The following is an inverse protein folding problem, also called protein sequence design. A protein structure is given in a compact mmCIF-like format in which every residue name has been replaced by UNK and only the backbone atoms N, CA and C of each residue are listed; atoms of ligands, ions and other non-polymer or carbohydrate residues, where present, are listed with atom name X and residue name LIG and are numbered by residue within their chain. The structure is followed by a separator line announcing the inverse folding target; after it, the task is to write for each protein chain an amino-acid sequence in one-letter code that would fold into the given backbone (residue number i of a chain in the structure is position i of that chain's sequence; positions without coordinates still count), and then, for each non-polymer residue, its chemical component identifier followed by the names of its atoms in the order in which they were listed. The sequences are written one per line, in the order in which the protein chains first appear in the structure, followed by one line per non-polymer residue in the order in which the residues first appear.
data_IF_479368912773
#
_entry.id   IF_479368912773
#
_cell.length_a   1.000
_cell.length_b   1.000
_cell.length_c   1.000
_cell.angle_alpha   90.00
_cell.angle_beta   90.00
_cell.angle_gamma   90.00
#
_symmetry.space_group_name_H-M   'P 1'
#
loop_
_entity.id
_entity.type
_entity.pdbx_description
1 polymer ?
#
# COMPACT_ATOMS: atom_id res chain seq x y z
N UNK A 1 -11.99 7.12 15.20
CA UNK A 1 -11.66 8.86 15.58
C UNK A 1 -12.39 9.15 13.66
N UNK A 2 -13.88 9.70 13.79
CA UNK A 2 -14.23 9.27 12.68
C UNK A 2 -14.06 10.86 12.20
N UNK A 3 -13.14 11.91 12.93
CA UNK A 3 -12.70 13.02 12.29
C UNK A 3 -11.57 13.03 11.42
N UNK A 4 -11.01 12.06 12.06
CA UNK A 4 -9.70 11.65 11.03
C UNK A 4 -9.96 11.23 9.63
N UNK A 5 -10.59 9.99 9.96
CA UNK A 5 -10.85 9.34 8.53
C UNK A 5 -11.99 10.08 7.88
N UNK A 6 -12.52 11.11 8.41
CA UNK A 6 -13.84 11.55 6.80
C UNK A 6 -12.90 12.54 6.37
N UNK A 7 -11.86 13.03 7.01
CA UNK A 7 -10.58 14.22 6.25
C UNK A 7 -9.32 13.49 5.92
N UNK A 8 -9.38 12.42 5.78
CA UNK A 8 -8.00 12.18 5.47
C UNK A 8 -7.01 11.79 4.28
N UNK A 9 -7.90 12.28 3.48
CA UNK A 9 -7.26 13.19 1.94
C UNK A 9 -7.02 14.29 2.57
N UNK A 10 -7.72 15.05 3.08
CA UNK A 10 -7.17 16.65 3.69
C UNK A 10 -5.62 16.46 3.94
N UNK A 11 -5.72 15.23 5.34
CA UNK A 11 -4.71 15.18 5.96
C UNK A 11 -3.28 14.29 5.25
N UNK A 12 -3.53 13.86 4.01
CA UNK A 12 -2.55 13.33 3.49
C UNK A 12 -1.90 14.41 2.59
N UNK A 13 -2.89 15.48 1.74
CA UNK A 13 -2.59 16.25 1.12
C UNK A 13 -1.86 17.24 1.79
N UNK A 14 -2.14 17.55 3.13
CA UNK A 14 -1.17 18.28 4.13
C UNK A 14 0.07 17.99 4.23
N UNK A 15 0.48 17.06 4.87
CA UNK A 15 1.46 16.43 5.05
C UNK A 15 2.44 16.04 3.72
N UNK A 16 2.03 15.96 2.39
CA UNK A 16 2.63 16.09 1.12
C UNK A 16 3.20 17.58 0.82
N UNK A 17 2.52 18.75 1.38
CA UNK A 17 3.00 20.10 1.14
C UNK A 17 3.93 20.53 2.05
N UNK A 18 3.48 19.60 3.19
CA UNK A 18 4.74 19.81 4.39
C UNK A 18 5.61 19.24 3.80
N UNK A 19 5.73 18.12 3.98
CA UNK A 19 6.69 17.40 3.15
C UNK A 19 7.88 18.05 1.99
N UNK A 20 7.21 18.17 1.27
CA UNK A 20 7.49 19.36 0.11
C UNK A 20 8.37 20.47 0.66
N UNK A 21 7.60 20.99 1.48
CA UNK A 21 7.91 22.54 1.40
C UNK A 21 9.06 22.52 2.31
N UNK A 22 8.79 21.76 3.39
CA UNK A 22 10.19 21.11 4.65
C UNK A 22 11.32 20.66 3.93
N UNK A 23 11.32 19.80 2.70
CA UNK A 23 12.64 19.58 2.14
C UNK A 23 13.26 20.59 1.66
N UNK A 24 12.57 21.36 0.59
CA UNK A 24 13.01 22.51 0.18
C UNK A 24 13.69 23.43 1.17
N UNK A 25 12.61 23.80 2.02
CA UNK A 25 12.89 24.45 3.55
C UNK A 25 14.27 24.17 3.57
N UNK A 26 14.82 23.14 4.21
CA UNK A 26 15.53 22.81 5.39
C UNK A 26 16.09 21.47 4.75
N UNK A 27 16.92 21.74 3.73
CA UNK A 27 17.46 20.40 2.59
C UNK A 27 18.54 19.60 4.12
N UNK A 28 19.24 20.45 4.85
CA UNK A 28 20.26 19.76 5.77
C UNK A 28 19.57 18.59 6.74
N UNK A 29 18.40 18.94 7.01
CA UNK A 29 17.96 17.97 7.67
C UNK A 29 17.31 16.63 7.07
N UNK A 30 17.42 16.40 5.65
CA UNK A 30 16.69 15.51 5.09
C UNK A 30 17.67 14.78 4.67
N UNK A 31 18.92 15.37 4.56
CA UNK A 31 20.02 14.81 4.27
C UNK A 31 20.42 14.41 5.40
N UNK A 32 20.79 14.70 6.64
CA UNK A 32 20.89 13.83 7.63
C UNK A 32 20.43 13.00 8.14
N UNK A 33 18.74 12.97 7.75
CA UNK A 33 17.87 11.41 7.77
C UNK A 33 18.09 10.63 6.72
N UNK A 34 18.91 10.97 5.83
CA UNK A 34 18.35 9.88 4.36
C UNK A 34 19.70 9.48 4.93
N UNK A 35 20.71 10.10 5.22
CA UNK A 35 22.20 9.35 6.03
C UNK A 35 22.03 8.17 6.86
N UNK A 36 20.83 8.62 7.58
CA UNK A 36 20.61 7.64 8.99
C UNK A 36 20.64 5.81 8.16
N UNK A 37 21.26 5.52 7.15
CA UNK A 37 21.02 4.50 7.00
C UNK A 37 22.32 3.08 7.32
N UNK A 38 21.82 1.64 7.13
CA UNK A 38 22.12 1.03 7.42
C UNK A 38 21.54 -0.33 6.74
N UNK A 39 22.65 -1.09 5.62
CA UNK A 39 22.85 -2.46 5.09
C UNK A 39 21.49 -1.63 4.14
N UNK A 40 22.00 -0.46 3.11
CA UNK A 40 20.87 -0.30 2.53
C UNK A 40 19.42 0.02 2.61
N UNK A 41 18.88 0.72 3.79
CA UNK A 41 17.73 0.63 4.97
C UNK A 41 17.82 1.71 5.21
N UNK A 42 16.96 2.74 5.31
CA UNK A 42 16.75 4.01 6.08
C UNK A 42 16.38 3.65 7.12
N UNK A 43 16.58 4.04 8.15
CA UNK A 43 16.62 3.36 9.49
C UNK A 43 15.03 4.78 9.85
N UNK A 44 15.23 5.69 9.65
CA UNK A 44 14.40 6.78 10.58
C UNK A 44 12.83 6.27 9.26
N UNK A 45 12.30 5.95 7.94
CA UNK A 45 11.78 5.38 7.05
C UNK A 45 11.46 3.97 8.27
N UNK A 46 12.10 2.95 8.34
CA UNK A 46 11.32 1.70 8.88
C UNK A 46 11.22 2.25 10.36
N UNK A 47 11.63 3.41 11.06
CA UNK A 47 10.81 3.14 12.48
C UNK A 47 9.53 3.72 12.57
N UNK A 48 8.95 4.74 11.05
CA UNK A 48 7.91 5.68 11.15
C UNK A 48 7.07 4.46 10.17
N UNK A 49 7.45 3.53 9.64
CA UNK A 49 6.88 2.38 9.21
C UNK A 49 6.11 1.00 9.97
N UNK A 50 7.49 1.28 11.40
CA UNK A 50 6.96 0.44 12.27
C UNK A 50 6.12 0.66 13.19
N UNK A 51 5.66 2.40 13.72
CA UNK A 51 4.94 2.74 14.42
C UNK A 51 3.68 2.65 13.56
N UNK A 52 3.09 2.86 12.09
CA UNK A 52 2.46 2.81 11.84
C UNK A 52 1.76 1.48 11.58
N UNK A 53 2.33 0.59 11.02
CA UNK A 53 2.53 -1.07 10.67
C UNK A 53 1.92 -2.00 12.02
N UNK A 54 2.68 -1.39 12.76
CA UNK A 54 2.61 -2.45 14.44
C UNK A 54 1.51 -2.43 14.85
N UNK A 55 0.69 -1.27 15.12
CA UNK A 55 -0.65 -1.60 15.60
C UNK A 55 -1.52 -2.49 14.43
N UNK A 56 -1.21 -1.97 13.20
CA UNK A 56 -2.10 -3.25 12.40
C UNK A 56 -1.67 -4.92 12.62
N UNK A 57 -0.79 -4.97 12.70
CA UNK A 57 0.10 -6.23 13.00
C UNK A 57 -0.82 -6.98 14.12
N UNK A 58 -0.72 -6.20 15.55
CA UNK A 58 -1.89 -6.82 16.28
C UNK A 58 -2.72 -6.96 16.59
N UNK A 59 -3.81 -6.32 15.06
CA UNK A 59 -5.13 -6.62 14.90
C UNK A 59 -5.11 -7.88 13.84
N UNK A 60 -4.08 -8.54 13.56
CA UNK A 60 -4.18 -10.17 12.52
C UNK A 60 -4.37 -10.97 13.56
N UNK A 61 -5.61 -11.62 13.45
CA UNK A 61 -6.13 -12.54 14.37
C UNK A 61 -5.92 -14.45 13.03
N UNK A 62 -4.77 -14.99 13.88
CA UNK A 62 -4.61 -16.06 12.69
C UNK A 62 -5.96 -16.69 13.26
N UNK A 63 -7.14 -16.87 13.92
CA UNK A 63 -7.72 -17.65 14.09
C UNK A 63 -8.88 -17.61 13.46
N UNK A 64 -9.27 -15.87 12.81
CA UNK A 64 -9.93 -15.58 11.95
C UNK A 64 -9.50 -16.82 10.35
N UNK A 65 -8.60 -16.94 10.08
CA UNK A 65 -8.56 -17.91 9.27
C UNK A 65 -9.38 -19.04 8.75
N UNK A 66 -9.38 -19.63 10.08
CA UNK A 66 -10.82 -20.36 9.91
C UNK A 66 -12.17 -19.97 9.63
N UNK A 67 -12.15 -18.78 9.84
CA UNK A 67 -13.53 -18.24 9.51
C UNK A 67 -13.55 -17.82 7.75
N UNK A 68 -12.71 -18.01 7.27
CA UNK A 68 -12.53 -18.16 5.93
C UNK A 68 -13.01 -18.76 4.85
N UNK A 69 -14.29 -19.73 5.24
CA UNK A 69 -15.20 -20.89 4.75
C UNK A 69 -16.51 -19.47 4.76
N UNK A 70 -16.78 -18.54 5.74
CA UNK A 70 -18.15 -17.73 5.58
C UNK A 70 -18.07 -17.06 4.73
N UNK A 71 -16.88 -16.39 3.46
CA UNK A 71 -16.96 -15.28 2.49
C UNK A 71 -16.08 -16.16 1.12
N UNK A 72 -16.24 -17.24 1.16
CA UNK A 72 -14.90 -17.84 0.42
C UNK A 72 -15.02 -16.88 -1.16
N UNK A 73 -15.72 -16.84 -1.79
CA UNK A 73 -15.55 -16.39 -2.91
C UNK A 73 -15.54 -14.58 -3.45
N UNK A 74 -15.63 -14.18 -1.91
CA UNK A 74 -14.86 -12.36 -1.69
C UNK A 74 -13.02 -12.62 -1.21
N UNK A 75 -12.69 -13.91 -0.68
CA UNK A 75 -11.71 -13.62 -0.22
C UNK A 75 -10.61 -14.17 -1.49
N UNK A 76 -11.12 -15.41 -2.06
CA UNK A 76 -10.74 -15.55 -3.42
C UNK A 76 -10.70 -14.51 -4.66
N UNK A 77 -11.53 -13.62 -4.82
CA UNK A 77 -11.59 -12.70 -5.47
C UNK A 77 -10.32 -11.50 -5.52
N UNK A 78 -10.40 -11.55 -3.88
CA UNK A 78 -9.15 -10.40 -3.38
C UNK A 78 -7.73 -10.85 -3.68
N UNK A 79 -7.50 -12.20 -3.23
CA UNK A 79 -6.54 -12.64 -3.40
C UNK A 79 -6.23 -12.94 -4.59
N UNK A 80 -6.57 -13.18 -6.07
CA UNK A 80 -6.39 -13.62 -7.22
C UNK A 80 -6.18 -11.99 -7.88
N UNK A 81 -6.92 -11.24 -7.62
CA UNK A 81 -6.72 -9.72 -7.76
C UNK A 81 -5.43 -9.68 -7.47
N UNK A 82 -5.15 -9.56 -5.92
CA UNK A 82 -3.73 -8.90 -5.72
C UNK A 82 -2.15 -9.62 -5.77
N UNK A 83 -2.70 -10.91 -5.86
CA UNK A 83 -1.42 -11.84 -6.55
C UNK A 83 -1.43 -12.49 -7.69
N UNK A 84 -2.21 -12.41 -8.63
CA UNK A 84 -2.23 -13.07 -10.21
C UNK A 84 -2.37 -11.81 -11.18
N UNK A 85 -3.36 -10.65 -10.64
CA UNK A 85 -3.98 -9.87 -11.78
C UNK A 85 -2.87 -8.48 -11.75
N UNK A 86 -3.23 -8.09 -10.64
CA UNK A 86 -2.35 -6.56 -10.39
C UNK A 86 -0.97 -6.33 -10.47
N UNK A 87 -0.03 -7.65 -10.14
CA UNK A 87 1.28 -7.11 -9.97
C UNK A 87 1.51 -7.43 -11.44
N UNK A 88 1.04 -8.26 -12.62
CA UNK A 88 1.46 -8.65 -13.52
C UNK A 88 0.80 -7.45 -14.89
N UNK A 89 -0.60 -6.80 -14.70
CA UNK A 89 -0.62 -5.52 -15.33
C UNK A 89 0.16 -4.77 -15.21
N UNK A 90 0.51 -4.43 -13.50
CA UNK A 90 1.28 -3.26 -13.25
C UNK A 90 2.09 -2.92 -14.01
N UNK A 91 3.04 -4.70 -14.37
CA UNK A 91 4.29 -4.27 -14.74
C UNK A 91 4.23 -4.29 -16.46
N UNK A 92 3.23 -5.14 -17.04
CA UNK A 92 2.52 -4.84 -18.58
C UNK A 92 2.54 -3.72 -18.89
N UNK A 93 1.87 -3.03 -17.72
CA UNK A 93 1.44 -1.47 -18.50
C UNK A 93 2.70 -0.48 -17.88
N UNK A 94 3.56 -0.52 -16.85
CA UNK A 94 4.83 -0.31 -16.73
C UNK A 94 5.81 -0.07 -18.30
N UNK A 95 5.86 -1.31 -18.64
CA UNK A 95 6.76 -1.58 -19.62
C UNK A 95 5.88 -0.91 -20.94
N UNK A 96 4.49 -1.13 -21.37
CA UNK A 96 3.66 -0.53 -22.47
C UNK A 96 4.38 1.27 -22.38
N UNK A 97 4.21 1.82 -21.57
CA UNK A 97 4.39 3.16 -21.44
C UNK A 97 5.27 3.49 -21.22
N UNK A 98 6.62 3.23 -20.67
CA UNK A 98 7.85 3.68 -20.93
C UNK A 98 8.97 3.03 -22.11
N UNK A 99 8.57 1.79 -22.02
CA UNK A 99 9.86 1.43 -23.46
C UNK A 99 8.75 1.35 -25.08
N UNK A 100 7.69 1.96 -24.69
CA UNK A 100 6.43 2.23 -26.05
C UNK A 100 6.08 3.53 -26.20
N UNK A 101 5.14 4.19 -25.40
CA UNK A 101 4.69 5.05 -25.59
C UNK A 101 5.37 6.42 -25.25
N UNK A 102 6.10 6.00 -24.04
CA UNK A 102 7.14 7.29 -23.38
C UNK A 102 8.28 6.98 -23.90
N UNK A 103 8.66 6.05 -24.51
CA UNK A 103 10.12 5.85 -25.08
C UNK A 103 11.15 7.23 -25.98
N UNK A 104 10.32 7.99 -26.50
CA UNK A 104 10.52 9.52 -27.00
C UNK A 104 11.21 10.17 -25.65
N UNK A 105 10.34 10.48 -24.56
CA UNK A 105 10.70 11.11 -23.48
C UNK A 105 10.83 11.06 -22.18
N UNK A 106 11.26 9.63 -22.31
CA UNK A 106 12.40 9.43 -20.84
C UNK A 106 13.37 8.41 -21.11
N UNK A 107 14.16 8.77 -20.86
CA UNK A 107 15.29 8.12 -20.95
C UNK A 107 15.64 6.38 -20.48
N UNK A 108 16.10 5.61 -21.61
CA UNK A 108 15.66 4.52 -21.29
C UNK A 108 15.94 3.52 -19.94
N UNK A 109 17.14 4.52 -18.93
CA UNK A 109 17.73 3.71 -17.70
C UNK A 109 16.65 4.51 -16.76
N UNK A 110 16.25 5.76 -17.12
CA UNK A 110 14.90 6.85 -16.14
C UNK A 110 13.74 6.08 -16.32
N UNK A 111 13.23 5.04 -17.75
CA UNK A 111 12.55 4.39 -17.88
C UNK A 111 12.22 3.17 -17.14
N UNK A 112 13.51 2.07 -16.84
CA UNK A 112 13.39 1.13 -16.16
C UNK A 112 13.15 1.64 -14.92
N UNK A 113 13.77 2.47 -14.18
CA UNK A 113 13.69 2.66 -12.72
C UNK A 113 12.19 2.77 -12.72
N UNK A 114 11.39 4.11 -13.17
CA UNK A 114 9.81 3.48 -13.39
C UNK A 114 8.95 2.72 -13.29
N UNK A 115 9.86 2.01 -14.06
CA UNK A 115 8.96 0.65 -14.28
C UNK A 115 9.08 -0.16 -12.99
N UNK A 116 10.31 -0.46 -12.33
CA UNK A 116 10.80 -0.78 -10.77
C UNK A 116 9.86 -0.67 -10.08
N UNK A 117 9.71 0.82 -9.88
CA UNK A 117 8.74 1.40 -8.80
C UNK A 117 7.19 1.21 -9.04
N UNK A 118 6.96 0.89 -10.33
CA UNK A 118 5.27 0.88 -10.68
C UNK A 118 5.11 -0.88 -10.14
N UNK A 119 6.06 -1.75 -10.48
CA UNK A 119 6.22 -3.40 -10.22
C UNK A 119 6.46 -3.26 -8.66
N UNK A 120 7.17 -2.98 -7.95
CA UNK A 120 6.86 -2.50 -6.34
C UNK A 120 6.12 -2.67 -5.34
N UNK A 121 5.10 -1.21 -6.69
CA UNK A 121 4.02 -0.90 -6.24
C UNK A 121 2.64 -1.95 -6.57
N UNK A 122 2.89 -2.44 -7.48
CA UNK A 122 2.00 -3.29 -7.90
C UNK A 122 1.95 -4.69 -7.20
N UNK A 123 3.02 -5.37 -6.48
CA UNK A 123 3.69 -6.30 -5.86
C UNK A 123 2.73 -6.28 -4.16
N UNK A 124 2.68 -5.13 -3.81
CA UNK A 124 2.37 -4.71 -2.30
C UNK A 124 0.74 -4.32 -2.35
N UNK A 125 0.14 -5.27 -1.67
CA UNK A 125 -1.21 -5.42 -1.17
C UNK A 125 -1.38 -4.34 -0.33
N UNK A 126 -2.77 -3.77 -0.40
CA UNK A 126 -2.93 -2.49 1.63
C UNK A 126 -3.06 -3.21 2.10
N UNK A 127 -2.27 -2.91 3.70
CA UNK A 127 -2.80 -3.58 4.73
C UNK A 127 -3.21 -1.99 5.89
N UNK A 128 -2.77 -0.68 5.24
CA UNK A 128 -2.73 0.12 6.51
C UNK A 128 -4.54 0.79 6.55
N UNK A 129 -4.64 1.21 5.42
CA UNK A 129 -5.65 1.77 4.44
C UNK A 129 -7.26 1.07 4.23
N UNK A 130 -7.35 -0.17 3.91
CA UNK A 130 -8.14 -1.08 3.74
C UNK A 130 -9.22 -1.05 4.95
N UNK A 131 -9.16 -1.10 6.36
CA UNK A 131 -10.10 -0.57 7.19
C UNK A 131 -10.58 0.72 6.87
N UNK A 132 -10.03 1.75 6.57
CA UNK A 132 -10.44 3.07 5.85
C UNK A 132 -11.53 2.77 4.86
N UNK A 133 -10.76 2.51 4.11
CA UNK A 133 -12.02 2.19 2.56
C UNK A 133 -13.26 1.51 3.11
N UNK A 134 -12.91 0.17 3.58
CA UNK A 134 -14.08 -0.60 4.35
C UNK A 134 -15.29 -0.01 4.92
N UNK A 135 -14.59 1.24 6.33
CA UNK A 135 -15.76 1.30 6.72
C UNK A 135 -16.53 2.62 6.11
N UNK A 136 -15.81 3.04 5.10
CA UNK A 136 -16.35 4.26 4.39
C UNK A 136 -17.58 3.69 3.35
N UNK A 137 -17.43 2.50 3.20
CA UNK A 137 -18.08 1.97 1.84
C UNK A 137 -19.42 0.94 2.73
N UNK A 138 -19.34 1.18 3.85
CA UNK A 138 -20.14 -0.09 5.31
C UNK A 138 -19.76 -1.26 4.76
N UNK A 139 -18.69 -1.73 4.89
CA UNK A 139 -18.02 -3.09 4.46
C UNK A 139 -17.92 -3.63 5.86
N UNK A 140 -18.14 -4.97 5.73
CA UNK A 140 -17.87 -6.21 7.00
C UNK A 140 -16.25 -5.97 7.26
N UNK A 141 -16.52 -5.71 8.57
CA UNK A 141 -15.67 -5.40 9.88
C UNK A 141 -14.77 -6.96 9.76
N UNK A 142 -15.39 -7.65 10.02
CA UNK A 142 -14.53 -9.05 10.17
C UNK A 142 -14.28 -9.47 9.06
N UNK A 143 -14.89 -9.35 7.75
CA UNK A 143 -14.36 -9.71 6.55
C UNK A 143 -13.44 -8.72 6.30
N UNK A 144 -12.91 -7.71 6.65
CA UNK A 144 -11.55 -6.84 6.30
C UNK A 144 -10.86 -7.50 6.85
N UNK A 145 -11.07 -7.81 8.19
CA UNK A 145 -10.28 -8.17 9.24
C UNK A 145 -9.48 -9.47 8.76
N UNK A 146 -10.00 -10.36 8.24
CA UNK A 146 -9.95 -12.08 7.92
C UNK A 146 -8.95 -11.75 6.31
N UNK A 147 -8.90 -10.54 5.26
CA UNK A 147 -8.87 -10.45 4.04
C UNK A 147 -7.45 -9.69 4.19
N UNK A 148 -7.31 -9.05 5.20
CA UNK A 148 -6.16 -8.36 5.64
C UNK A 148 -5.13 -9.65 5.96
N UNK A 149 -6.07 -10.22 6.89
CA UNK A 149 -4.71 -10.88 7.66
C UNK A 149 -4.21 -12.05 6.73
N UNK A 150 -4.57 -12.63 5.81
CA UNK A 150 -4.76 -13.47 4.73
C UNK A 150 -3.49 -13.02 4.11
N UNK A 151 -3.88 -11.88 3.42
CA UNK A 151 -2.94 -10.92 2.20
C UNK A 151 -1.81 -10.66 2.97
N UNK A 152 -1.75 -10.26 4.27
CA UNK A 152 -0.14 -10.16 5.28
C UNK A 152 0.58 -11.13 5.62
N UNK A 153 -0.11 -12.79 5.46
CA UNK A 153 0.86 -14.06 5.45
C UNK A 153 1.06 -14.42 4.06
N UNK A 154 0.40 -13.93 3.15
CA UNK A 154 0.87 -14.76 2.04
C UNK A 154 1.95 -13.19 1.57
N UNK A 155 2.26 -12.13 1.58
CA UNK A 155 3.07 -11.32 1.64
C UNK A 155 4.50 -11.70 1.86
N UNK A 156 4.18 -12.09 3.21
CA UNK A 156 5.37 -12.47 3.62
C UNK A 156 6.67 -13.97 2.18
N UNK A 157 5.47 -14.56 2.13
CA UNK A 157 6.14 -15.21 1.31
C UNK A 157 5.94 -15.51 -0.15
N UNK A 158 5.25 -14.37 -0.67
CA UNK A 158 4.36 -13.97 -2.08
C UNK A 158 5.32 -12.62 -2.77
N UNK A 159 5.64 -11.53 -1.59
CA UNK A 159 5.92 -10.25 -2.03
C UNK A 159 7.60 -10.63 -3.07
N UNK A 160 8.67 -10.93 -2.03
CA UNK A 160 10.08 -11.13 -2.85
C UNK A 160 9.96 -11.86 -4.41
N UNK A 161 9.52 -13.28 -4.17
CA UNK A 161 9.28 -14.19 -5.55
C UNK A 161 8.90 -13.41 -6.68
N UNK A 162 7.79 -12.77 -6.64
CA UNK A 162 6.76 -12.26 -7.76
C UNK A 162 7.45 -10.78 -7.82
N UNK A 163 7.86 -10.14 -7.10
CA UNK A 163 8.78 -8.34 -7.18
C UNK A 163 10.22 -9.15 -8.24
N UNK A 164 11.03 -10.20 -7.61
CA UNK A 164 12.11 -10.34 -8.11
C UNK A 164 11.82 -10.75 -10.04
N UNK A 165 11.07 -11.80 -9.77
CA UNK A 165 10.17 -12.18 -10.97
C UNK A 165 9.54 -11.51 -12.19
N UNK A 166 9.29 -10.06 -11.83
CA UNK A 166 8.55 -9.04 -12.66
C UNK A 166 9.86 -8.01 -13.00
N UNK A 167 10.93 -7.55 -12.01
CA UNK A 167 11.82 -6.79 -11.95
C UNK A 167 12.83 -7.47 -13.20
N UNK A 168 13.11 -9.29 -12.89
CA UNK A 168 14.12 -9.82 -13.78
C UNK A 168 13.78 -9.83 -15.01
N UNK A 169 12.20 -10.12 -15.07
CA UNK A 169 12.03 -10.40 -16.78
C UNK A 169 11.46 -8.69 -17.44
N UNK A 170 11.78 -7.61 -16.53
CA UNK A 170 11.93 -6.20 -17.11
C UNK A 170 13.20 -5.98 -16.92
N UNK A 171 13.98 -6.94 -17.09
CA UNK A 171 15.86 -6.65 -17.55
C UNK A 171 16.71 -5.78 -15.95
N UNK A 172 16.42 -5.79 -14.77
CA UNK A 172 16.47 -5.28 -13.93
C UNK A 172 16.96 -6.42 -12.97
N UNK A 173 18.00 -6.09 -12.70
CA UNK A 173 18.85 -7.18 -11.64
C UNK A 173 18.76 -6.68 -10.16
N UNK A 174 18.28 -7.74 -9.51
CA UNK A 174 17.59 -7.58 -7.92
C UNK A 174 18.68 -7.75 -7.20
N UNK A 175 19.15 -6.93 -6.30
CA UNK A 175 20.20 -8.12 -5.20
C UNK A 175 19.11 -8.35 -4.03
N UNK A 176 18.83 -9.60 -4.02
CA UNK A 176 18.36 -10.77 -3.41
C UNK A 176 18.67 -10.51 -1.60
N UNK A 177 19.73 -10.28 -0.87
CA UNK A 177 19.86 -10.15 0.26
C UNK A 177 19.24 -8.66 0.46
N UNK A 178 19.27 -7.92 0.09
CA UNK A 178 18.57 -6.65 0.25
C UNK A 178 16.88 -6.30 -0.05
N UNK A 179 16.36 -7.55 -1.15
CA UNK A 179 15.04 -7.55 -1.04
C UNK A 179 14.38 -8.26 0.47
N UNK A 180 15.24 -9.44 0.62
CA UNK A 180 14.94 -10.74 1.67
C UNK A 180 14.73 -9.64 2.76
N UNK A 181 15.96 -8.83 2.70
CA UNK A 181 16.41 -7.96 4.23
C UNK A 181 14.95 -6.96 4.18
N UNK A 182 14.92 -6.47 3.43
CA UNK A 182 13.16 -5.28 3.61
C UNK A 182 12.41 -6.34 3.69
N UNK A 183 11.77 -7.34 3.15
CA UNK A 183 10.92 -8.02 3.62
C UNK A 183 10.79 -8.07 5.44
N UNK A 184 12.11 -9.09 5.11
CA UNK A 184 12.45 -9.57 7.07
C UNK A 184 11.64 -8.30 7.83
N UNK A 185 12.43 -6.73 7.52
CA UNK A 185 12.42 -5.51 8.78
C UNK A 185 11.22 -5.30 8.41
N UNK A 186 10.52 -4.71 7.30
CA UNK A 186 9.16 -4.04 7.33
C UNK A 186 7.36 -5.05 7.14
N UNK A 187 8.00 -5.95 6.91
CA UNK A 187 6.51 -7.51 7.26
C UNK A 187 6.93 -8.27 8.27
N UNK A 188 8.20 -8.78 8.37
CA UNK A 188 8.04 -10.02 9.29
C UNK A 188 8.37 -9.62 10.68
N UNK A 189 9.31 -8.84 10.61
CA UNK A 189 9.55 -8.32 12.07
C UNK A 189 8.57 -7.81 12.94
N UNK A 190 7.72 -6.73 11.98
CA UNK A 190 5.95 -6.14 12.29
C UNK A 190 5.20 -7.10 13.08
N UNK A 191 4.88 -7.84 12.37
CA UNK A 191 3.99 -9.23 12.19
C UNK A 191 4.20 -10.28 13.22
N UNK A 192 5.87 -10.78 13.37
CA UNK A 192 6.13 -11.48 14.80
C UNK A 192 5.94 -10.23 16.61
N UNK A 193 6.22 -9.64 16.07
CA UNK A 193 6.33 -8.47 17.53
C UNK A 193 4.65 -7.93 17.27
N UNK A 194 3.70 -8.01 16.79
CA UNK A 194 2.22 -7.77 16.63
C UNK A 194 1.89 -8.58 17.39
N UNK A 195 1.78 -10.15 16.40
CA UNK A 195 1.66 -11.63 17.13
C UNK A 195 1.84 -11.95 18.42
N UNK A 196 2.99 -11.74 19.03
CA UNK A 196 3.22 -11.77 20.71
C UNK A 196 2.75 -10.96 21.43
N UNK A 197 2.24 -9.52 21.24
CA UNK A 197 1.85 -8.82 21.82
C UNK A 197 0.46 -9.18 21.63
N UNK A 198 -0.32 -9.20 20.40
CA UNK A 198 -1.75 -10.02 21.01
C UNK A 198 -2.00 -10.98 21.79
N UNK A 199 -1.68 -12.20 21.77
CA UNK A 199 -1.19 -13.67 22.12
C UNK A 199 -0.66 -13.13 24.00
N UNK A 200 0.12 -11.88 24.27
CA UNK A 200 0.21 -11.47 25.77
C UNK A 200 -1.13 -10.87 26.20
N UNK A 201 -1.58 -9.91 25.28
CA UNK A 201 -2.78 -9.78 25.63
C UNK A 201 -4.52 -10.16 25.75
N UNK A 202 -4.09 -11.05 24.76
CA UNK A 202 -5.02 -11.88 25.01
C UNK A 202 -5.42 -13.15 26.03
N UNK A 203 -3.86 -13.33 26.24
CA UNK A 203 -3.75 -14.40 27.53
C UNK A 203 -3.59 -13.55 28.84
N UNK A 204 -4.23 -11.74 29.50
CA UNK A 204 -4.13 -11.08 29.79
C UNK A 204 -5.65 -10.79 30.09
N UNK A 205 -6.65 -10.50 29.33
CA UNK A 205 -8.16 -10.28 28.98
C UNK A 205 -8.76 -10.44 27.96
N UNK A 206 -8.31 -10.98 27.62
CA UNK A 206 -9.23 -11.40 25.74
C UNK A 206 -9.20 -10.10 25.06
N UNK A 207 -9.92 -10.47 24.07
CA UNK A 207 -10.12 -9.63 22.63
C UNK A 207 -10.55 -8.35 23.48
N UNK A 208 -10.90 -8.07 24.09
CA UNK A 208 -11.35 -6.46 24.77
C UNK A 208 -10.53 -5.62 24.79
N UNK A 209 -9.09 -6.74 25.64
CA UNK A 209 -7.62 -5.73 25.99
C UNK A 209 -7.00 -5.46 24.36
N UNK A 210 -7.52 -6.38 23.51
CA UNK A 210 -6.75 -6.27 22.64
C UNK A 210 -7.04 -4.71 21.62
N UNK A 211 -8.57 -5.02 21.90
CA UNK A 211 -9.29 -3.63 21.28
C UNK A 211 -9.03 -2.54 21.94
N UNK A 212 -8.97 -2.74 23.23
CA UNK A 212 -8.45 -1.29 24.01
C UNK A 212 -7.15 -0.84 23.58
N UNK A 213 -6.26 -1.64 23.53
CA UNK A 213 -4.88 -1.35 23.35
C UNK A 213 -4.51 -1.10 22.21
N UNK A 214 -5.34 -1.52 20.91
CA UNK A 214 -5.35 -0.63 19.72
C UNK A 214 -5.73 0.32 19.95
N UNK A 215 -6.88 1.01 19.92
CA UNK A 215 -7.73 1.65 19.91
C UNK A 215 -6.29 2.86 20.40
N UNK A 216 -6.28 2.77 22.09
CA UNK A 216 -4.85 3.78 22.18
C UNK A 216 -3.77 3.76 21.47
N UNK A 217 -3.52 2.73 20.25
CA UNK A 217 -2.53 3.15 19.85
C UNK A 217 -2.35 3.61 18.36
N UNK A 218 -4.00 3.81 18.24
CA UNK A 218 -4.68 3.95 16.61
C UNK A 218 -4.38 5.88 16.35
N UNK A 219 -4.01 6.76 17.03
CA UNK A 219 -3.64 7.91 17.17
C UNK A 219 -2.37 8.11 16.99
N UNK A 220 -1.13 7.34 17.15
CA UNK A 220 0.11 7.31 17.19
C UNK A 220 0.37 6.63 15.75
N UNK A 221 -0.42 5.58 15.35
CA UNK A 221 -0.55 4.82 13.70
C UNK A 221 -0.77 6.17 12.49
N UNK A 222 -1.33 6.78 13.20
CA UNK A 222 -1.66 7.90 12.45
C UNK A 222 -0.60 8.77 11.76
N UNK A 223 -0.22 9.33 13.00
CA UNK A 223 0.96 10.09 13.28
C UNK A 223 2.45 9.53 12.01
N UNK A 224 2.70 7.99 12.63
CA UNK A 224 3.25 7.20 11.93
C UNK A 224 3.11 7.26 10.73
N UNK A 225 2.04 7.42 10.08
CA UNK A 225 1.76 7.74 8.78
C UNK A 225 1.91 9.02 7.99
N UNK A 226 1.22 9.97 8.37
CA UNK A 226 1.53 11.09 8.49
C UNK A 226 2.95 11.77 8.22
N UNK A 227 3.90 11.01 9.63
CA UNK A 227 5.00 11.46 9.26
C UNK A 227 6.00 10.68 8.31
N UNK A 228 5.61 9.73 8.28
CA UNK A 228 6.19 8.65 7.00
C UNK A 228 6.06 9.58 5.50
N UNK A 229 4.89 9.75 5.38
CA UNK A 229 4.59 10.92 3.70
C UNK A 229 5.47 12.21 3.78
N UNK A 230 5.23 13.20 4.99
CA UNK A 230 5.94 14.44 5.42
C UNK A 230 7.56 13.73 4.85
N UNK A 231 8.36 12.58 5.25
CA UNK A 231 9.56 12.38 5.20
C UNK A 231 9.65 11.98 3.73
N UNK A 232 8.93 10.90 2.69
CA UNK A 232 9.13 10.56 2.10
C UNK A 232 9.18 11.62 1.12
N UNK A 233 7.95 12.33 0.92
CA UNK A 233 8.09 13.71 0.42
C UNK A 233 8.83 14.84 0.14
N UNK A 234 9.02 15.09 1.45
CA UNK A 234 10.69 16.02 1.68
C UNK A 234 11.87 15.40 1.00
N UNK A 235 12.20 13.76 1.20
CA UNK A 235 13.41 13.46 0.28
C UNK A 235 13.12 13.82 -1.40
N UNK A 236 11.93 13.59 -2.29
CA UNK A 236 11.73 13.92 -3.29
C UNK A 236 11.38 15.20 -3.50
N UNK A 237 11.58 16.30 -3.04
CA UNK A 237 10.72 17.84 -2.62
C UNK A 237 11.39 18.21 -4.10
N UNK A 238 13.07 18.23 -4.13
CA UNK A 238 13.74 18.85 -5.23
C UNK A 238 13.03 18.04 -6.60
N UNK A 239 13.10 16.74 -6.57
CA UNK A 239 13.00 16.02 -7.56
C UNK A 239 11.65 16.23 -8.54
N UNK A 240 10.88 16.14 -7.29
CA UNK A 240 9.45 16.87 -7.72
C UNK A 240 9.16 18.38 -8.70
N UNK A 241 9.50 18.75 -7.52
CA UNK A 241 9.91 20.42 -8.66
C UNK A 241 10.82 20.34 -10.15
N UNK A 242 11.66 19.60 -9.54
CA UNK A 242 12.94 19.69 -11.11
C UNK A 242 12.17 18.71 -12.29
N UNK A 243 11.35 18.02 -12.25
CA UNK A 243 10.68 16.77 -12.78
C UNK A 243 9.29 16.88 -12.69
N UNK A 244 8.20 17.89 -12.68
CA UNK A 244 7.06 17.90 -13.13
C UNK A 244 6.54 16.98 -14.54
N UNK A 245 7.17 16.88 -15.68
CA UNK A 245 6.08 16.60 -16.29
C UNK A 245 6.45 14.74 -15.80
N UNK A 246 7.64 14.45 -15.54
CA UNK A 246 7.85 12.67 -15.26
C UNK A 246 6.55 12.20 -14.43
N UNK A 247 6.25 13.49 -12.73
CA UNK A 247 5.21 12.86 -12.09
C UNK A 247 3.71 12.87 -12.93
N UNK A 248 3.12 13.59 -13.87
CA UNK A 248 2.39 13.48 -15.33
C UNK A 248 2.48 12.08 -15.64
N UNK A 249 3.85 11.57 -16.06
CA UNK A 249 3.88 10.71 -16.97
C UNK A 249 4.10 9.25 -16.13
N UNK A 250 3.91 9.51 -14.88
CA UNK A 250 4.21 8.40 -13.98
C UNK A 250 2.70 8.11 -13.45
N UNK A 251 2.00 8.93 -13.70
CA UNK A 251 0.49 9.09 -13.03
C UNK A 251 -0.55 8.42 -13.84
N UNK A 252 -0.15 8.87 -14.92
CA UNK A 252 -1.47 8.25 -16.21
C UNK A 252 -1.25 6.52 -16.08
N UNK A 253 -0.30 5.74 -16.20
CA UNK A 253 -0.41 4.55 -16.07
C UNK A 253 -0.98 3.90 -14.69
N UNK A 254 -0.58 4.50 -13.53
CA UNK A 254 -1.36 4.67 -12.22
C UNK A 254 -2.62 4.43 -12.03
N UNK A 255 -3.11 5.42 -12.66
CA UNK A 255 -4.36 6.15 -12.72
C UNK A 255 -5.41 5.15 -13.61
N UNK A 256 -4.52 4.46 -14.94
CA UNK A 256 -5.21 2.97 -15.72
C UNK A 256 -5.18 1.84 -14.73
N UNK A 257 -4.23 1.94 -14.37
CA UNK A 257 -4.15 0.37 -13.17
C UNK A 257 -5.23 0.58 -12.27
N UNK A 258 -4.92 1.49 -11.74
CA UNK A 258 -6.23 1.29 -10.41
C UNK A 258 -7.44 1.70 -10.72
N UNK A 259 -7.93 2.27 -11.55
CA UNK A 259 -9.73 1.71 -11.85
C UNK A 259 -9.51 0.79 -12.89
N UNK A 260 -8.77 0.52 -13.52
CA UNK A 260 -9.22 -1.06 -14.47
C UNK A 260 -8.79 -2.38 -13.54
N UNK A 261 -8.18 -2.34 -12.83
CA UNK A 261 -8.29 -3.10 -11.67
C UNK A 261 -9.52 -3.18 -10.90
N UNK A 262 -10.16 -2.12 -10.06
CA UNK A 262 -11.20 -1.70 -9.61
C UNK A 262 -12.66 -2.31 -10.79
N UNK A 263 -12.28 -2.17 -11.66
CA UNK A 263 -13.49 -2.04 -12.31
C UNK A 263 -13.30 -4.07 -12.82
N UNK A 264 -12.17 -4.39 -13.40
CA UNK A 264 -12.15 -6.11 -12.94
C UNK A 264 -12.63 -6.46 -11.91
N UNK A 265 -12.12 -5.86 -10.79
CA UNK A 265 -12.67 -6.53 -9.70
C UNK A 265 -14.27 -6.35 -9.14
N UNK A 266 -14.25 -5.49 -9.24
CA UNK A 266 -15.92 -4.97 -9.30
C UNK A 266 -17.04 -5.57 -10.00
N UNK A 267 -16.72 -5.95 -11.27
CA UNK A 267 -17.64 -6.91 -11.90
C UNK A 267 -17.23 -8.10 -12.16
N UNK A 268 -16.07 -8.56 -11.74
CA UNK A 268 -16.35 -10.05 -10.87
C UNK A 268 -17.12 -10.39 -9.65
N UNK A 269 -17.00 -9.39 -8.86
CA UNK A 269 -17.74 -8.87 -7.95
C UNK A 269 -19.43 -9.33 -7.32
N UNK A 270 -19.80 -8.44 -8.97
CA UNK A 270 -21.23 -8.34 -9.31
C UNK A 270 -21.30 -9.62 -9.73
N UNK A 271 -20.60 -10.42 -10.71
CA UNK A 271 -21.06 -12.11 -11.14
C UNK A 271 -20.91 -12.91 -9.92
N UNK A 272 -19.68 -12.86 -9.10
CA UNK A 272 -19.98 -13.81 -8.58
C UNK A 272 -20.71 -13.67 -6.97
N UNK A 273 -22.10 -12.82 -7.16
CA UNK A 273 -23.29 -12.14 -6.50
C UNK A 273 -22.41 -12.10 -4.96
N UNK A 274 -21.67 -11.24 -4.88
CA UNK A 274 -21.47 -10.92 -3.82
C UNK A 274 -22.09 -9.50 -2.87
N UNK A 275 -22.52 -9.80 -1.59
CA UNK A 275 -22.91 -8.54 -0.95
C UNK A 275 -22.63 -7.86 -0.88
N UNK A 276 -23.12 -6.46 -0.92
CA UNK A 276 -22.39 -4.63 -0.85
C UNK A 276 -21.42 -4.75 0.29
N UNK A 277 -21.45 -5.29 1.38
CA UNK A 277 -20.74 -5.36 2.45
C UNK A 277 -19.33 -5.93 2.41
N UNK A 278 -19.24 -6.57 1.32
CA UNK A 278 -18.22 -8.08 1.46
C UNK A 278 -17.54 -7.49 -0.20
N UNK A 279 -18.64 -7.19 -1.33
CA UNK A 279 -17.89 -6.60 -2.49
C UNK A 279 -17.33 -5.34 -2.59
N UNK A 280 -17.71 -4.18 -1.56
CA UNK A 280 -17.11 -3.18 -1.19
C UNK A 280 -15.26 -3.10 -1.07
N UNK A 281 -15.44 -3.81 -0.09
CA UNK A 281 -14.18 -4.19 0.77
C UNK A 281 -13.35 -4.94 -0.07
N UNK A 282 -14.01 -6.10 -0.41
CA UNK A 282 -12.68 -6.83 -1.90
C UNK A 282 -12.19 -5.93 -2.61
N UNK A 283 -12.90 -5.15 -3.22
CA UNK A 283 -13.01 -4.76 -4.80
C UNK A 283 -11.09 -3.31 -4.22
N UNK A 284 -12.04 -2.73 -3.25
CA UNK A 284 -11.13 -1.73 -2.84
C UNK A 284 -9.91 -2.05 -1.85
N UNK A 285 -9.18 -3.33 -1.39
CA UNK A 285 -8.69 -3.61 -0.76
C UNK A 285 -7.80 -4.33 -2.14
N UNK A 286 -8.35 -5.36 -3.48
CA UNK A 286 -7.81 -5.66 -4.61
C UNK A 286 -7.35 -4.59 -5.18
N UNK A 287 -7.36 -3.23 -5.00
CA UNK A 287 -7.34 -2.21 -5.51
C UNK A 287 -5.97 -1.23 -5.24
N UNK A 288 -6.00 -0.73 -4.36
CA UNK A 288 -5.23 -0.60 -2.66
C UNK A 288 -3.81 -1.29 -3.14
N UNK A 289 -2.92 -0.52 -2.91
CA UNK A 289 -1.47 -0.41 -2.33
C UNK A 289 -0.98 -0.29 -1.24
N UNK A 290 0.40 -1.12 -0.82
CA UNK A 290 0.68 -0.92 0.19
C UNK A 290 1.90 0.15 0.17
N UNK A 291 1.87 1.34 -0.23
CA UNK A 291 2.62 2.33 -1.31
C UNK A 291 4.17 2.59 0.12
N UNK A 292 3.92 2.47 1.37
CA UNK A 292 4.87 2.70 2.48
C UNK A 292 5.75 1.47 2.44
N UNK A 293 5.50 0.02 2.12
CA UNK A 293 6.24 -1.06 1.61
C UNK A 293 7.27 -0.72 0.67
N UNK A 294 6.01 -0.28 -0.73
CA UNK A 294 6.78 -0.28 -1.66
C UNK A 294 8.22 0.68 -2.05
N UNK A 295 7.92 2.19 -1.67
CA UNK A 295 8.52 3.15 -1.06
C UNK A 295 9.97 2.60 -0.51
N UNK A 296 9.70 2.03 0.70
CA UNK A 296 10.75 1.60 1.37
C UNK A 296 11.86 0.57 0.95
N UNK A 297 11.23 -0.28 0.32
CA UNK A 297 12.15 -1.32 -0.47
C UNK A 297 12.66 -0.61 -1.97
N UNK A 298 11.61 0.46 -2.77
CA UNK A 298 11.99 1.18 -3.49
C UNK A 298 13.62 1.63 -2.93
N UNK A 299 13.69 2.34 -2.53
CA UNK A 299 14.91 3.62 -1.58
C UNK A 299 15.98 2.34 -1.33
N UNK A 300 15.52 1.00 -0.35
CA UNK A 300 16.78 0.22 -0.19
C UNK A 300 17.35 -0.62 -1.76
N UNK A 301 16.41 -0.57 -2.86
CA UNK A 301 16.92 -1.07 -3.87
C UNK A 301 18.02 -0.51 -4.81
N UNK A 302 17.42 0.66 -4.87
CA UNK A 302 17.63 1.64 -6.09
C UNK A 302 18.36 3.00 -5.58
N UNK A 303 18.12 3.26 -4.18
CA UNK A 303 18.47 4.54 -3.72
C UNK A 303 17.73 5.71 -3.48
N UNK A 304 17.66 6.45 -3.02
CA UNK A 304 16.52 7.50 -2.12
C UNK A 304 16.33 8.54 -3.34
N UNK A 305 17.33 9.25 -4.11
CA UNK A 305 16.85 10.17 -5.23
C UNK A 305 16.30 9.15 -6.38
N UNK A 306 16.35 7.61 -6.73
CA UNK A 306 15.74 6.79 -7.90
C UNK A 306 14.61 7.20 -8.81
N UNK A 307 14.42 7.18 -10.11
CA UNK A 307 13.37 7.07 -10.39
C UNK A 307 11.91 5.97 -9.42
N UNK A 308 12.57 4.71 -9.18
CA UNK A 308 12.13 3.71 -8.69
C UNK A 308 11.21 4.16 -7.31
N UNK A 309 12.04 4.87 -7.08
CA UNK A 309 11.48 6.05 -5.04
C UNK A 309 10.45 6.69 -5.79
N UNK A 310 10.81 7.57 -6.64
CA UNK A 310 10.01 8.60 -7.35
C UNK A 310 8.48 7.87 -7.57
N UNK A 311 8.26 7.18 -8.63
CA UNK A 311 7.55 6.42 -9.12
C UNK A 311 6.59 5.76 -7.93
N UNK A 312 7.15 5.26 -6.71
CA UNK A 312 6.00 4.91 -4.87
C UNK A 312 5.91 6.05 -4.93
N UNK A 313 6.35 7.39 -5.16
CA UNK A 313 5.72 8.61 -4.02
C UNK A 313 5.06 9.34 -5.01
N UNK A 314 4.78 8.88 -6.34
CA UNK A 314 3.77 9.44 -7.26
C UNK A 314 2.47 8.51 -6.98
N UNK A 315 2.48 6.99 -6.67
CA UNK A 315 1.59 6.64 -6.31
C UNK A 315 0.87 7.12 -5.23
N UNK A 316 1.46 7.57 -4.40
CA UNK A 316 0.21 7.82 -3.10
C UNK A 316 -0.10 9.19 -3.54
N UNK A 317 0.23 9.71 -4.62
CA UNK A 317 -0.24 10.88 -4.80
C UNK A 317 -2.00 10.90 -5.67
N UNK A 318 -1.56 9.51 -6.36
CA UNK A 318 -2.33 8.97 -7.17
C UNK A 318 -3.76 8.29 -6.59
N UNK A 319 -3.33 7.68 -5.81
CA UNK A 319 -4.09 6.70 -5.38
C UNK A 319 -5.22 7.45 -4.11
N UNK A 320 -4.90 8.46 -3.17
CA UNK A 320 -5.40 8.92 -2.15
C UNK A 320 -6.93 9.14 -2.86
N UNK A 321 -6.53 10.05 -4.05
CA UNK A 321 -8.20 10.76 -4.73
C UNK A 321 -8.94 9.75 -5.68
N UNK A 322 -8.01 8.89 -6.03
CA UNK A 322 -8.48 7.80 -6.71
C UNK A 322 -9.24 6.59 -5.80
N UNK A 323 -8.73 6.45 -4.84
CA UNK A 323 -9.58 5.84 -4.14
C UNK A 323 -10.80 6.24 -3.20
N UNK A 324 -10.89 7.47 -3.21
CA UNK A 324 -12.30 8.30 -2.71
C UNK A 324 -12.96 8.07 -4.09
N UNK A 325 -13.01 8.13 -5.03
CA UNK A 325 -13.59 8.21 -6.01
C UNK A 325 -14.30 6.75 -6.52
N UNK A 326 -13.03 5.82 -6.07
CA UNK A 326 -14.03 4.50 -5.64
C UNK A 326 -14.99 4.02 -4.76
N UNK A 327 -14.59 4.72 -3.94
CA UNK A 327 -15.42 5.05 -2.50
C UNK A 327 -16.54 5.05 -3.01
N UNK A 328 -16.92 6.46 -3.84
CA UNK A 328 -18.17 7.24 -4.08
C UNK A 328 -18.70 6.19 -5.34
N UNK A 329 -18.05 5.98 -6.03
CA UNK A 329 -18.89 5.06 -7.07
C UNK A 329 -19.48 3.76 -6.24
N UNK A 330 -18.77 3.04 -5.40
CA UNK A 330 -19.33 1.79 -4.55
C UNK A 330 -20.56 2.33 -3.89
N UNK A 331 -20.74 3.30 -3.33
CA UNK A 331 -21.56 3.76 -2.21
C UNK A 331 -23.07 4.22 -2.99
N UNK A 332 -22.74 4.40 -4.39
CA UNK A 332 -23.76 5.15 -5.31
C UNK A 332 -24.31 4.02 -5.69
N UNK A 333 -23.74 2.80 -6.68
CA UNK A 333 -23.86 1.39 -6.70
C UNK A 333 -24.10 0.47 -6.27
N UNK A 334 -24.63 0.81 -4.65
CA UNK A 334 -24.59 -0.73 -3.98
C UNK A 334 -26.13 -1.14 -4.02
N UNK A 335 -27.07 -0.48 -5.31
CA UNK A 335 -28.07 -1.57 -5.18
C UNK A 335 -27.58 -2.69 -6.33
N UNK A 336 -26.29 -2.33 -7.18
CA UNK A 336 -26.18 -3.53 -7.55
C UNK A 336 -25.41 -4.56 -6.88
N UNK A 337 -25.34 -5.13 -5.85
CA UNK A 337 -24.90 -6.02 -4.95
C UNK A 337 -26.44 -6.24 -4.10
N UNK A 338 -26.25 -7.44 -4.03
CA UNK A 338 -27.32 -7.96 -2.60
C UNK A 338 -27.57 -7.39 -1.59
N UNK A 339 -28.22 -6.71 -1.12
CA UNK A 339 -28.68 -6.70 0.64
C UNK A 339 -27.85 -7.58 1.48
N UNK A 340 -27.41 -7.42 2.31
CA UNK A 340 -27.12 -7.71 3.73
C UNK A 340 -28.56 -8.10 4.17
N UNK A 341 -29.40 -9.76 4.41
CA UNK A 341 -30.05 -9.54 5.41
C UNK A 341 -29.26 -9.67 6.88
N UNK A 342 -30.38 -8.65 7.26
CA UNK A 342 -29.54 -8.21 8.37
C UNK A 342 -29.74 -9.32 9.68
#
# INVERSE_FOLDING_TARGET
MPFFERYLSVWVGLAIIAGVGLGLAVPPLFQAVAAFEYAHVNLAVAVFIWVMVYPMMIQIDFTAIRKVGQNPRGLLLTLVINWLIKPFTMAALGWVFFKVLFAGWVDPQTATEYIAGMILLGVAPCTAMVFVWSHLTKGDANYTLVQVSVNDIIMVFAFAPIAALLLGVSDITVPWDTLLLSVVLYVVLPLIAGFLTRQILVAKGGEEKVARFVHTLKPISVMGLLATVVLLFGFQAETILAKPLAIVLIAIPLLIQTYGIFVIAYWAARRLRLKHNVAGPACLIGTSNFFELAVAVAISLFGLHSGAALATVVGVLVEVPVMLSLVAIVNRTSHWFEESSG
#
